data_IF_846461233145
#
_entry.id   IF_846461233145
#
_cell.length_a   1.000
_cell.length_b   1.000
_cell.length_c   1.000
_cell.angle_alpha   90.00
_cell.angle_beta   90.00
_cell.angle_gamma   90.00
#
_symmetry.space_group_name_H-M   'P 1'
#
loop_
_entity.id
_entity.type
_entity.pdbx_description
1 polymer ?
#
# COMPACT_ATOMS: atom_id res chain seq x y z
N UNK A 1 -6.41 20.21 10.72
CA UNK A 1 -5.43 19.88 9.51
C UNK A 1 -6.77 19.40 8.60
N UNK A 2 -6.55 19.63 7.12
CA UNK A 2 -7.29 18.46 6.23
C UNK A 2 -6.87 17.44 6.01
N UNK A 3 -6.76 16.39 6.46
CA UNK A 3 -7.12 15.02 6.06
C UNK A 3 -6.80 14.45 4.52
N UNK A 4 -5.85 14.41 4.37
CA UNK A 4 -4.74 13.78 2.69
C UNK A 4 -6.11 12.38 1.98
N UNK A 5 -6.41 12.64 1.10
CA UNK A 5 -7.36 11.78 0.29
C UNK A 5 -6.84 10.46 -0.18
N UNK A 6 -6.91 9.40 0.62
CA UNK A 6 -6.41 8.37 0.19
C UNK A 6 -6.86 7.15 -0.61
N UNK A 7 -6.65 6.74 -1.55
CA UNK A 7 -7.03 5.82 -2.25
C UNK A 7 -6.10 4.80 -2.63
N UNK A 8 -6.77 3.49 -2.47
CA UNK A 8 -5.95 1.95 -2.37
C UNK A 8 -6.85 1.19 -3.63
N UNK A 9 -6.18 1.32 -4.99
CA UNK A 9 -6.57 0.11 -5.50
C UNK A 9 -6.01 -1.02 -5.62
N UNK A 10 -6.68 -1.91 -5.52
CA UNK A 10 -7.14 -3.32 -5.28
C UNK A 10 -7.47 -4.06 -6.71
N UNK A 11 -6.59 -5.83 -6.70
CA UNK A 11 -7.45 -6.02 -7.67
C UNK A 11 -9.10 -6.39 -7.66
N UNK A 12 -10.18 -6.79 -8.76
CA UNK A 12 -11.40 -6.87 -8.18
C UNK A 12 -11.99 -7.80 -7.91
N UNK A 13 -11.98 -8.80 -7.21
CA UNK A 13 -11.81 -9.50 -6.48
C UNK A 13 -11.38 -10.11 -4.76
N UNK A 14 -10.41 -9.04 -4.71
CA UNK A 14 -9.55 -8.53 -3.55
C UNK A 14 -9.26 -9.71 -3.33
N UNK A 15 -8.33 -10.39 -4.12
CA UNK A 15 -7.63 -11.93 -3.57
C UNK A 15 -6.00 -11.46 -3.72
N UNK A 16 -5.13 -10.40 -3.66
CA UNK A 16 -4.37 -10.22 -3.84
C UNK A 16 -3.42 -9.46 -2.32
N UNK A 17 -3.20 -10.65 -1.81
CA UNK A 17 -2.32 -10.69 -0.37
C UNK A 17 -1.34 -9.34 -0.29
N UNK A 18 -0.66 -9.11 -1.46
CA UNK A 18 0.18 -7.70 -1.16
C UNK A 18 -1.14 -6.36 -1.08
N UNK A 19 -2.02 -6.60 -1.35
CA UNK A 19 -3.37 -5.45 -0.99
C UNK A 19 -3.67 -5.36 0.30
N UNK A 20 -3.75 -6.72 0.58
CA UNK A 20 -4.41 -7.04 1.78
C UNK A 20 -3.38 -6.57 2.69
N UNK A 21 -2.43 -6.71 2.59
CA UNK A 21 -1.37 -6.06 3.68
C UNK A 21 -1.00 -4.42 3.55
N UNK A 22 -1.56 -3.95 2.86
CA UNK A 22 -1.76 -2.22 2.95
C UNK A 22 -2.75 -2.01 3.38
N UNK A 23 -3.87 -3.02 3.13
CA UNK A 23 -5.41 -2.48 3.47
C UNK A 23 -5.27 -2.71 5.34
N UNK A 24 -4.38 -3.48 6.04
CA UNK A 24 -4.33 -4.08 7.47
C UNK A 24 -3.52 -2.90 7.55
N UNK A 25 -2.21 -2.42 7.27
CA UNK A 25 -1.42 -1.31 7.54
C UNK A 25 -2.53 0.45 7.40
N UNK A 26 -3.51 0.74 6.56
CA UNK A 26 -4.34 1.43 7.15
C UNK A 26 -5.00 1.08 7.93
N UNK A 27 -5.84 0.00 8.12
CA UNK A 27 -6.90 0.16 9.28
C UNK A 27 -6.10 0.29 10.55
N UNK A 28 -5.12 -0.66 10.77
CA UNK A 28 -4.29 -0.38 11.81
C UNK A 28 -3.95 0.87 12.38
N UNK A 29 -3.66 2.01 10.98
CA UNK A 29 -3.55 3.34 11.53
C UNK A 29 -4.77 4.28 11.32
N UNK A 30 -5.96 3.86 11.32
CA UNK A 30 -6.70 4.46 11.69
C UNK A 30 -7.16 5.04 10.23
N UNK A 31 -6.59 4.97 9.58
CA UNK A 31 -7.00 6.08 8.02
C UNK A 31 -7.89 6.06 7.56
N UNK A 32 -8.46 7.33 7.10
CA UNK A 32 -9.84 7.10 6.26
C UNK A 32 -8.83 6.90 4.71
N UNK A 33 -9.83 5.85 4.34
CA UNK A 33 -9.55 5.62 2.37
C UNK A 33 -10.50 5.50 1.74
N UNK A 34 -10.32 5.70 0.31
CA UNK A 34 -11.15 5.01 -0.88
C UNK A 34 -10.54 3.86 -1.24
N UNK A 35 -11.46 2.79 -1.32
CA UNK A 35 -10.84 1.52 -2.04
C UNK A 35 -11.37 1.26 -3.08
N UNK A 36 -10.69 1.44 -4.22
CA UNK A 36 -11.54 1.06 -5.94
C UNK A 36 -10.65 -0.33 -6.27
N UNK A 37 -11.30 -0.59 -7.45
CA UNK A 37 -10.69 -2.00 -7.95
C UNK A 37 -10.39 -1.43 -9.18
N UNK A 38 -9.45 -2.70 -9.81
CA UNK A 38 -9.27 -2.52 -11.77
C UNK A 38 -9.39 -4.13 -11.43
N UNK A 39 -9.66 -4.18 -12.73
CA UNK A 39 -9.43 -5.78 -12.84
C UNK A 39 -8.48 -6.00 -14.14
N UNK A 40 -8.21 -7.50 -13.50
CA UNK A 40 -6.86 -7.95 -13.93
C UNK A 40 -7.05 -8.94 -14.68
N UNK A 41 -8.19 -9.21 -14.75
CA UNK A 41 -8.66 -10.55 -15.59
C UNK A 41 -9.10 -9.89 -17.23
N UNK A 42 -9.92 -9.01 -16.74
CA UNK A 42 -9.84 -7.99 -18.44
C UNK A 42 -8.96 -7.28 -18.76
N UNK A 43 -7.92 -7.18 -18.37
CA UNK A 43 -6.37 -6.48 -18.70
C UNK A 43 -6.21 -5.36 -18.40
N UNK A 44 -7.64 -4.43 -17.40
CA UNK A 44 -7.14 -2.71 -17.44
C UNK A 44 -6.17 -2.17 -16.94
N UNK A 45 -5.47 -3.19 -16.11
CA UNK A 45 -4.42 -2.61 -15.39
C UNK A 45 -2.90 -2.43 -16.84
N UNK A 46 -4.14 -2.52 -17.85
CA UNK A 46 -2.52 -2.21 -18.86
C UNK A 46 -3.01 -1.31 -19.98
N UNK A 47 -4.79 -0.78 -19.60
CA UNK A 47 -5.09 0.69 -20.23
C UNK A 47 -4.33 1.87 -19.72
N UNK A 48 -4.07 2.84 -20.81
CA UNK A 48 -3.30 4.38 -19.81
C UNK A 48 -4.54 4.92 -19.25
N UNK A 49 -6.03 4.30 -18.93
CA UNK A 49 -6.55 5.15 -18.30
C UNK A 49 -6.73 4.85 -16.80
N UNK A 50 -6.09 4.14 -16.64
CA UNK A 50 -5.41 3.76 -15.36
C UNK A 50 -4.30 4.40 -14.48
N UNK A 51 -3.88 5.22 -13.23
CA UNK A 51 -2.91 5.92 -12.71
C UNK A 51 -2.24 4.59 -12.69
N UNK A 52 -2.52 3.80 -11.99
CA UNK A 52 -1.38 2.37 -12.00
C UNK A 52 -0.77 2.29 -13.44
N UNK A 53 -1.03 2.41 -14.53
CA UNK A 53 -0.62 2.56 -15.90
C UNK A 53 1.27 2.75 -16.22
N UNK A 54 1.31 3.95 -15.39
CA UNK A 54 2.30 4.43 -15.51
C UNK A 54 3.37 4.33 -14.31
N UNK A 55 3.02 3.62 -13.25
CA UNK A 55 3.90 3.12 -12.55
C UNK A 55 4.42 1.55 -12.73
N UNK A 56 4.02 0.24 -11.95
CA UNK A 56 4.13 -0.62 -11.97
C UNK A 56 3.11 -1.73 -12.63
N UNK A 57 2.11 -0.68 -13.15
CA UNK A 57 0.78 -1.83 -13.86
C UNK A 57 0.52 -3.40 -13.23
N UNK A 58 0.64 -2.95 -11.86
CA UNK A 58 0.34 -3.84 -10.61
C UNK A 58 -0.54 -3.62 -9.37
N UNK A 59 -1.44 -4.20 -8.81
CA UNK A 59 -1.57 -3.54 -7.69
C UNK A 59 -1.08 -3.99 -6.23
N UNK A 60 -1.05 -3.97 -5.24
CA UNK A 60 -1.16 -2.54 -4.65
C UNK A 60 -0.88 -1.35 -5.32
N UNK A 61 -1.76 0.17 -5.68
CA UNK A 61 -1.57 1.31 -5.76
C UNK A 61 -2.34 1.92 -4.40
N UNK A 62 -1.21 2.69 -4.16
CA UNK A 62 -1.71 4.21 -3.24
C UNK A 62 -1.47 5.44 -3.50
N UNK A 63 -2.92 5.91 -4.01
CA UNK A 63 -2.78 7.61 -4.14
C UNK A 63 -2.81 7.90 -2.96
N UNK A 64 -1.72 8.96 -2.22
CA UNK A 64 -1.88 10.04 -1.29
C UNK A 64 -2.20 11.43 -2.00
N UNK A 65 -3.30 12.44 -1.78
CA UNK A 65 -3.34 13.31 -2.68
C UNK A 65 -2.70 13.28 -4.41
N UNK A 66 -1.77 13.97 -4.97
CA UNK A 66 -1.06 14.06 -6.03
C UNK A 66 -0.54 12.81 -5.80
N UNK A 67 0.16 12.32 -5.22
CA UNK A 67 1.08 10.82 -5.34
C UNK A 67 0.96 9.68 -5.48
N UNK A 68 1.46 9.27 -6.04
CA UNK A 68 0.95 7.68 -6.32
C UNK A 68 2.20 6.37 -6.17
N UNK A 69 2.53 5.37 -5.51
CA UNK A 69 3.24 4.30 -5.37
C UNK A 69 2.53 3.26 -5.18
N UNK A 70 3.24 2.27 -5.89
CA UNK A 70 3.45 1.08 -5.93
C UNK A 70 4.29 0.23 -5.15
N UNK A 71 4.00 -0.77 -5.02
CA UNK A 71 4.85 -1.92 -4.28
C UNK A 71 3.90 -1.90 -2.42
N UNK A 72 3.81 -3.19 -2.00
CA UNK A 72 3.39 -2.94 -1.36
C UNK A 72 4.46 -2.58 0.53
N UNK A 73 5.36 -3.02 0.30
CA UNK A 73 6.27 -2.73 1.05
C UNK A 73 6.94 -1.68 0.96
N UNK A 74 7.06 -0.68 0.20
CA UNK A 74 7.50 0.59 -0.27
C UNK A 74 5.75 1.22 0.36
N UNK A 75 4.93 1.06 0.24
CA UNK A 75 3.62 1.49 0.49
C UNK A 75 3.36 1.52 2.08
N UNK A 76 3.67 0.07 2.71
CA UNK A 76 4.02 0.46 4.12
C UNK A 76 4.78 0.92 5.16
N UNK A 77 5.93 0.95 4.61
CA UNK A 77 7.29 1.62 4.92
C UNK A 77 6.70 3.63 4.53
N UNK A 78 6.10 3.84 3.46
CA UNK A 78 5.66 5.26 3.46
C UNK A 78 4.82 5.71 4.58
N UNK A 79 4.18 4.78 4.75
CA UNK A 79 2.49 5.12 5.50
C UNK A 79 3.20 4.97 7.10
N UNK A 80 4.32 3.90 7.77
CA UNK A 80 4.93 4.38 8.83
C UNK A 80 5.78 5.57 8.97
N UNK A 81 6.40 6.35 8.10
CA UNK A 81 7.48 7.34 7.99
C UNK A 81 6.45 8.41 7.86
N UNK A 82 5.61 8.71 7.17
CA UNK A 82 4.29 9.67 6.95
C UNK A 82 3.31 9.87 7.96
N UNK A 83 3.06 8.77 8.62
CA UNK A 83 1.70 8.94 9.59
C UNK A 83 2.51 8.12 10.74
N UNK A 84 3.12 8.66 11.13
CA UNK A 84 4.28 8.51 12.35
C UNK A 84 3.86 8.53 14.11
N UNK A 85 4.37 7.60 14.75
CA UNK A 85 3.95 8.02 16.23
C UNK A 85 4.57 8.86 16.83
N UNK A 86 4.01 10.19 17.96
CA UNK A 86 2.87 9.23 18.63
C UNK A 86 1.38 9.32 17.80
N UNK A 87 1.13 10.21 17.42
CA UNK A 87 0.02 10.55 16.65
C UNK A 87 -0.75 9.47 15.68
N UNK A 88 -0.61 8.07 15.11
CA UNK A 88 -0.35 7.38 14.69
C UNK A 88 0.16 5.83 15.28
N UNK A 89 -0.53 4.90 15.22
CA UNK A 89 0.07 3.78 15.77
C UNK A 89 1.27 3.18 14.69
N UNK A 90 2.28 2.80 15.35
CA UNK A 90 3.76 2.09 14.72
C UNK A 90 3.31 1.01 14.06
N UNK A 91 3.47 0.44 12.99
CA UNK A 91 3.25 -0.69 12.32
C UNK A 91 4.60 -1.73 11.93
N UNK A 92 6.01 -0.90 12.04
CA UNK A 92 6.91 -1.65 12.52
C UNK A 92 7.76 -1.63 13.72
N UNK A 93 8.86 -2.81 14.01
CA UNK A 93 9.45 -2.64 15.26
C UNK A 93 9.68 -0.96 15.24
N UNK A 94 10.57 -0.42 16.74
CA UNK A 94 10.92 0.67 16.62
C UNK A 94 12.71 0.40 16.67
N UNK A 95 12.70 -0.79 17.12
CA UNK A 95 14.47 -2.02 17.54
C UNK A 95 14.59 -1.71 16.15
N UNK A 96 16.30 -1.65 16.06
CA UNK A 96 16.98 -1.28 14.71
C UNK A 96 16.65 -3.09 13.97
N UNK A 97 17.34 -4.18 14.93
CA UNK A 97 17.54 -5.12 14.43
C UNK A 97 16.33 -6.26 14.14
N UNK A 98 15.05 -5.83 14.79
CA UNK A 98 13.83 -5.97 14.95
C UNK A 98 12.90 -5.55 13.26
N UNK A 99 13.39 -4.34 13.12
CA UNK A 99 12.76 -3.68 12.09
C UNK A 99 13.87 -4.17 10.78
N UNK A 100 14.72 -4.41 10.34
CA UNK A 100 15.70 -5.22 9.86
C UNK A 100 15.23 -6.72 9.90
N UNK A 101 14.79 -7.42 10.74
CA UNK A 101 14.43 -8.61 10.18
C UNK A 101 12.53 -8.63 9.96
N UNK A 102 11.46 -7.85 9.95
CA UNK A 102 10.74 -7.78 9.50
C UNK A 102 10.55 -7.42 8.21
N UNK A 103 11.70 -6.07 7.73
CA UNK A 103 12.16 -5.70 6.17
C UNK A 103 12.55 -7.09 5.43
N UNK A 104 13.14 -8.09 6.12
CA UNK A 104 13.72 -9.30 5.12
C UNK A 104 12.93 -10.39 5.22
N UNK A 105 11.56 -10.49 6.19
CA UNK A 105 10.32 -11.32 5.91
C UNK A 105 9.47 -10.48 4.82
N UNK A 106 9.44 -9.35 4.83
CA UNK A 106 8.49 -8.84 3.90
C UNK A 106 9.02 -9.04 2.50
N UNK A 107 10.56 -8.75 2.15
CA UNK A 107 11.43 -8.87 0.61
C UNK A 107 11.02 -10.29 0.47
N UNK A 108 11.35 -11.49 1.57
CA UNK A 108 10.87 -12.59 1.08
C UNK A 108 9.68 -13.59 0.21
N UNK A 109 9.20 -12.80 1.08
CA UNK A 109 7.59 -12.87 0.90
C UNK A 109 7.18 -12.06 -0.81
N UNK A 110 7.52 -11.54 -0.80
CA UNK A 110 7.21 -10.73 -2.22
C UNK A 110 8.08 -11.46 -3.80
N UNK A 111 9.31 -12.24 -2.95
CA UNK A 111 10.17 -12.97 -3.99
C UNK A 111 9.55 -14.48 -4.73
N UNK A 112 8.60 -14.99 -4.17
CA UNK A 112 7.59 -16.22 -4.14
C UNK A 112 6.48 -15.73 -5.06
#
# INVERSE_FOLDING_TARGET
MSQPVITLWSDADFFSPYVMSVYVALQEKSLPFTLKTVDLNRGEHLQAGWTGYAATRRVPLLEVDDFALSESSAITEYLDERFAPPEWERIYPHDLQKRARARQIQAGCAAI
#
